data_IF_645057633912
#
_entry.id   IF_645057633912
#
_cell.length_a   1.000
_cell.length_b   1.000
_cell.length_c   1.000
_cell.angle_alpha   90.00
_cell.angle_beta   90.00
_cell.angle_gamma   90.00
#
_symmetry.space_group_name_H-M   'P 1'
#
loop_
_entity.id
_entity.type
_entity.pdbx_description
1 polymer ?
#
# COMPACT_ATOMS: atom_id res chain seq x y z
N UNK A 1 -14.32 -6.00 -2.02
CA UNK A 1 -15.14 -7.13 -1.27
C UNK A 1 -15.96 -6.50 -1.55
N UNK A 2 -17.42 -6.79 -1.72
CA UNK A 2 -18.68 -6.95 -1.81
C UNK A 2 -19.73 -7.20 -0.25
N UNK A 3 -20.45 -6.58 -0.11
CA UNK A 3 -21.00 -7.07 1.26
C UNK A 3 -22.65 -7.60 0.89
N UNK A 4 -23.50 -8.52 1.59
CA UNK A 4 -24.30 -9.58 1.66
C UNK A 4 -24.29 -10.62 0.65
N UNK A 5 -25.36 -11.02 -0.18
CA UNK A 5 -25.40 -12.16 -0.92
C UNK A 5 -25.72 -11.39 -2.82
N UNK A 6 -25.94 -10.07 -2.39
CA UNK A 6 -26.00 -10.01 -4.02
C UNK A 6 -25.14 -8.63 -3.82
N UNK A 7 -23.94 -8.64 -4.07
CA UNK A 7 -23.74 -6.86 -3.29
C UNK A 7 -23.53 -6.36 -4.41
N UNK A 8 -23.73 -4.71 -4.49
CA UNK A 8 -24.03 -3.90 -5.09
C UNK A 8 -22.74 -3.10 -5.92
N UNK A 9 -21.75 -3.78 -5.39
CA UNK A 9 -20.85 -3.18 -6.14
C UNK A 9 -19.24 -3.83 -5.28
N UNK A 10 -18.02 -4.11 -5.60
CA UNK A 10 -17.09 -4.62 -5.38
C UNK A 10 -15.62 -3.66 -4.27
N UNK A 11 -16.09 -2.00 -4.15
CA UNK A 11 -15.29 -1.43 -4.11
C UNK A 11 -14.61 -1.11 -2.49
N UNK A 12 -14.91 -2.23 -1.38
CA UNK A 12 -14.28 -2.10 -0.91
C UNK A 12 -12.78 -3.61 -0.99
N UNK A 13 -11.72 -2.71 -0.99
CA UNK A 13 -10.67 -3.26 -1.01
C UNK A 13 -10.30 -3.59 0.55
N UNK A 14 -9.41 -5.03 0.34
CA UNK A 14 -9.04 -5.61 1.76
C UNK A 14 -6.91 -5.40 1.75
N UNK A 15 -6.97 -6.05 0.16
CA UNK A 15 -5.31 -5.58 0.21
C UNK A 15 -4.83 -4.52 -0.55
N UNK A 16 -3.89 -3.39 -0.17
CA UNK A 16 -3.10 -2.80 -1.34
C UNK A 16 -2.78 -4.02 -2.59
N UNK A 17 -2.62 -2.73 -3.64
CA UNK A 17 -2.51 -3.47 -4.60
C UNK A 17 -0.90 -3.75 -4.92
N UNK A 18 -0.69 -4.61 -5.45
CA UNK A 18 0.85 -5.70 -5.24
C UNK A 18 0.87 -6.23 -6.52
N UNK A 19 2.47 -6.00 -7.28
CA UNK A 19 2.79 -6.84 -8.47
C UNK A 19 3.06 -8.34 -8.31
N UNK A 20 2.70 -9.15 -8.82
CA UNK A 20 3.22 -10.70 -8.87
C UNK A 20 4.23 -11.03 -9.82
N UNK A 21 5.69 -11.50 -9.89
CA UNK A 21 6.71 -11.57 -11.18
C UNK A 21 6.90 -12.96 -10.69
N UNK A 22 6.51 -13.33 -11.98
CA UNK A 22 7.15 -14.78 -12.40
C UNK A 22 7.61 -15.31 -13.23
N UNK A 23 8.13 -16.53 -13.31
CA UNK A 23 9.17 -17.07 -14.22
C UNK A 23 9.81 -16.33 -15.27
N UNK A 24 8.41 -16.38 -15.90
CA UNK A 24 8.52 -16.05 -17.39
C UNK A 24 7.42 -14.94 -18.16
N UNK A 25 6.81 -14.69 -18.70
CA UNK A 25 5.92 -14.32 -19.65
C UNK A 25 4.64 -15.32 -20.42
N UNK A 26 4.96 -16.41 -20.06
CA UNK A 26 3.87 -17.32 -20.72
C UNK A 26 3.21 -18.18 -19.34
N UNK A 27 1.83 -18.58 -19.28
CA UNK A 27 1.63 -19.06 -18.62
C UNK A 27 2.63 -20.30 -17.68
N UNK A 28 2.97 -20.08 -16.28
CA UNK A 28 3.42 -21.00 -15.42
C UNK A 28 2.57 -21.48 -14.20
N UNK A 29 2.50 -22.38 -13.94
CA UNK A 29 2.01 -23.24 -12.82
C UNK A 29 2.63 -22.43 -11.44
N UNK A 30 1.91 -22.80 -10.12
CA UNK A 30 2.15 -22.14 -8.88
C UNK A 30 1.36 -21.84 -8.01
N UNK A 31 1.38 -21.41 -6.72
CA UNK A 31 0.57 -20.96 -5.79
C UNK A 31 1.13 -19.66 -5.14
N UNK A 32 0.51 -18.79 -5.22
CA UNK A 32 0.47 -17.28 -4.18
C UNK A 32 -0.47 -16.97 -3.46
N UNK A 33 0.01 -17.23 -1.62
CA UNK A 33 -1.30 -17.31 -1.08
C UNK A 33 -0.94 -16.17 0.34
N UNK A 34 -1.76 -15.30 0.50
CA UNK A 34 -1.49 -14.37 1.38
C UNK A 34 -2.61 -14.95 2.62
N UNK A 35 -1.66 -15.67 4.03
CA UNK A 35 -1.89 -16.35 4.65
C UNK A 35 -3.28 -15.48 5.74
N UNK A 36 -3.18 -14.37 5.68
CA UNK A 36 -3.89 -13.74 6.38
C UNK A 36 -4.72 -12.08 5.88
N UNK A 37 -6.10 -12.02 5.32
CA UNK A 37 -6.69 -10.90 4.52
C UNK A 37 -7.23 -10.30 5.06
N UNK A 38 -7.07 -9.09 5.62
CA UNK A 38 -7.85 -8.28 6.50
C UNK A 38 -9.12 -8.06 6.53
N UNK A 39 -10.38 -7.65 7.04
CA UNK A 39 -11.48 -7.22 6.32
C UNK A 39 -11.11 -5.39 6.10
N UNK A 40 -11.79 -4.70 5.19
CA UNK A 40 -11.32 -3.75 4.84
C UNK A 40 -11.72 -2.42 6.03
N UNK A 41 -10.80 -1.26 5.82
CA UNK A 41 -11.80 -0.73 6.81
C UNK A 41 -12.83 0.22 6.89
N UNK A 42 -13.42 0.33 8.25
CA UNK A 42 -14.15 0.98 8.37
C UNK A 42 -15.80 -0.62 8.56
N UNK A 43 -15.24 -1.60 8.26
CA UNK A 43 -16.25 -2.74 7.88
C UNK A 43 -16.45 -3.26 9.21
N UNK A 44 -17.15 -3.94 9.62
CA UNK A 44 -17.62 -4.74 10.81
C UNK A 44 -18.60 -5.56 10.45
N UNK A 45 -18.31 -7.03 10.85
CA UNK A 45 -19.42 -8.40 10.28
C UNK A 45 -19.83 -9.08 11.44
N UNK A 46 -21.19 -9.72 11.39
CA UNK A 46 -21.23 -10.51 12.46
C UNK A 46 -21.14 -12.12 11.88
N UNK A 47 -21.24 -13.29 12.34
CA UNK A 47 -21.15 -14.41 12.10
C UNK A 47 -22.56 -14.48 11.52
N UNK A 48 -22.73 -15.01 10.18
CA UNK A 48 -23.98 -15.16 9.25
C UNK A 48 -23.94 -14.05 8.23
N UNK A 49 -23.32 -13.38 8.25
CA UNK A 49 -22.93 -12.34 7.45
C UNK A 49 -22.25 -12.45 6.18
N UNK A 50 -22.96 -12.42 5.00
CA UNK A 50 -22.31 -13.08 3.76
C UNK A 50 -21.65 -11.92 3.03
N UNK A 51 -20.64 -12.11 1.89
CA UNK A 51 -19.73 -11.57 1.40
C UNK A 51 -19.31 -12.22 0.47
N UNK A 52 -18.74 -11.27 -1.11
CA UNK A 52 -18.01 -11.67 -1.89
C UNK A 52 -16.73 -11.39 -1.79
N UNK A 53 -15.66 -12.27 -1.72
CA UNK A 53 -14.26 -11.18 -2.22
C UNK A 53 -14.34 -11.65 -3.12
N UNK A 54 -13.21 -10.59 -3.90
CA UNK A 54 -12.97 -10.52 -5.28
C UNK A 54 -11.32 -10.38 -5.81
N UNK A 55 -10.88 -11.54 -6.34
CA UNK A 55 -9.51 -11.24 -6.92
C UNK A 55 -9.43 -10.48 -8.31
N UNK A 56 -8.94 -9.86 -8.62
CA UNK A 56 -8.25 -9.14 -9.40
C UNK A 56 -7.47 -9.76 -9.81
N UNK A 57 -6.80 -9.89 -11.24
CA UNK A 57 -5.48 -9.69 -11.74
C UNK A 57 -5.16 -9.23 -13.03
N UNK A 58 -4.26 -7.98 -13.21
CA UNK A 58 -3.92 -7.34 -14.10
C UNK A 58 -2.99 -7.73 -14.59
N UNK A 59 -3.06 -8.76 -15.94
CA UNK A 59 -1.67 -8.89 -16.94
C UNK A 59 -1.16 -7.41 -17.49
N UNK A 60 0.35 -8.16 -17.58
CA UNK A 60 0.64 -6.98 -18.82
C UNK A 60 0.05 -6.64 -20.14
N UNK A 61 -0.19 -7.45 -20.58
CA UNK A 61 -1.01 -7.14 -22.05
C UNK A 61 -2.10 -6.16 -21.27
N UNK A 62 -2.77 -5.92 -19.94
CA UNK A 62 -3.21 -4.93 -19.90
C UNK A 62 -5.35 -5.48 -20.02
N UNK A 63 -5.05 -6.53 -20.26
CA UNK A 63 -6.39 -7.37 -20.12
C UNK A 63 -6.01 -7.72 -18.52
N UNK A 64 -7.49 -8.01 -17.66
CA UNK A 64 -8.30 -7.89 -16.27
C UNK A 64 -9.01 -9.87 -16.17
N UNK A 65 -8.03 -10.36 -15.60
CA UNK A 65 -9.40 -11.34 -14.88
C UNK A 65 -9.64 -11.15 -13.20
N UNK A 66 -10.93 -12.14 -13.26
CA UNK A 66 -11.73 -11.22 -12.07
C UNK A 66 -12.15 -13.05 -12.05
N UNK A 67 -11.98 -13.58 -10.18
CA UNK A 67 -12.41 -14.56 -9.34
C UNK A 67 -13.37 -14.26 -8.59
N UNK A 68 -14.11 -14.84 -7.96
CA UNK A 68 -15.35 -14.38 -6.99
C UNK A 68 -15.30 -15.68 -6.32
N UNK A 69 -15.13 -15.65 -4.50
CA UNK A 69 -15.88 -16.53 -3.78
C UNK A 69 -16.40 -16.05 -2.89
N UNK A 70 -17.50 -16.52 -2.68
CA UNK A 70 -18.97 -16.35 -1.83
C UNK A 70 -18.33 -16.88 -0.40
N UNK A 71 -18.60 -16.60 0.42
CA UNK A 71 -18.41 -16.48 1.75
C UNK A 71 -19.44 -16.37 2.63
N UNK A 72 -19.25 -16.69 4.27
CA UNK A 72 -20.38 -16.31 5.38
C UNK A 72 -19.24 -16.35 6.22
N UNK A 73 -19.44 -15.19 7.04
CA UNK A 73 -18.62 -15.27 7.94
C UNK A 73 -19.10 -16.31 9.38
N UNK A 74 -18.24 -16.65 10.08
CA UNK A 74 -18.32 -17.78 10.99
C UNK A 74 -17.56 -17.73 12.00
N UNK A 75 -17.77 -17.83 12.96
CA UNK A 75 -16.75 -18.42 14.64
C UNK A 75 -15.17 -18.90 14.21
N UNK A 76 -14.29 -19.01 14.73
CA UNK A 76 -13.14 -19.32 13.98
C UNK A 76 -12.80 -21.16 14.33
N UNK A 77 -13.72 -21.34 15.26
CA UNK A 77 -14.00 -22.99 15.02
C UNK A 77 -14.52 -23.46 13.85
N UNK A 78 -15.36 -22.82 13.74
CA UNK A 78 -16.16 -23.62 12.13
C UNK A 78 -15.71 -22.98 10.59
N UNK A 79 -14.18 -22.52 11.25
CA UNK A 79 -13.27 -22.48 9.79
C UNK A 79 -12.31 -23.02 9.74
N UNK A 80 -11.68 -23.74 9.04
CA UNK A 80 -10.32 -24.64 8.66
C UNK A 80 -9.55 -24.28 8.83
N UNK A 81 -8.39 -24.28 9.77
CA UNK A 81 -7.07 -23.49 9.90
C UNK A 81 -6.46 -23.54 8.62
N UNK A 82 -5.90 -21.98 8.93
CA UNK A 82 -4.65 -21.86 7.43
C UNK A 82 -3.05 -22.23 8.29
N UNK A 83 -2.79 -23.06 7.31
CA UNK A 83 -1.34 -23.86 7.74
C UNK A 83 -0.91 -23.47 6.31
N UNK A 84 1.00 -24.32 6.41
CA UNK A 84 1.47 -24.11 5.51
C UNK A 84 1.25 -25.34 4.56
N UNK A 85 0.25 -26.25 4.38
CA UNK A 85 0.06 -27.14 3.59
C UNK A 85 -1.34 -26.88 2.52
N UNK A 86 -2.07 -25.46 3.48
CA UNK A 86 -3.08 -25.01 2.29
C UNK A 86 -2.68 -23.65 1.90
N UNK A 87 -1.92 -23.09 2.16
CA UNK A 87 -1.66 -21.88 1.95
C UNK A 87 0.00 -21.68 2.20
N UNK A 88 0.62 -21.54 0.92
CA UNK A 88 2.18 -21.81 0.65
C UNK A 88 2.47 -20.82 -0.83
N UNK A 89 3.66 -20.21 -0.85
CA UNK A 89 3.91 -19.58 -2.22
C UNK A 89 5.08 -20.42 -2.77
N UNK A 90 5.02 -20.52 -4.08
CA UNK A 90 5.84 -21.51 -4.64
C UNK A 90 7.31 -20.36 -5.08
N UNK A 91 8.63 -21.06 -4.91
CA UNK A 91 9.63 -20.27 -5.03
C UNK A 91 9.77 -19.69 -6.24
N UNK A 92 9.11 -20.02 -7.02
CA UNK A 92 9.95 -19.61 -8.95
C UNK A 92 8.63 -17.96 -8.88
N UNK A 93 7.86 -17.30 -8.01
CA UNK A 93 6.68 -16.68 -7.77
C UNK A 93 7.08 -15.54 -6.65
N UNK A 94 8.17 -14.08 -7.16
CA UNK A 94 7.77 -13.27 -5.98
C UNK A 94 6.91 -12.37 -6.33
N UNK A 95 7.19 -11.24 -5.41
CA UNK A 95 5.60 -10.05 -5.11
C UNK A 95 6.41 -9.17 -5.06
N UNK A 96 6.25 -7.74 -5.65
CA UNK A 96 6.58 -6.37 -5.23
C UNK A 96 5.64 -5.51 -5.11
N UNK A 97 5.85 -4.29 -3.91
CA UNK A 97 4.76 -3.27 -4.00
C UNK A 97 4.52 -2.14 -5.08
N UNK A 98 3.28 -1.92 -5.03
CA UNK A 98 3.32 -0.83 -6.30
C UNK A 98 2.61 0.44 -5.98
N UNK A 99 3.59 1.29 -5.74
CA UNK A 99 3.14 2.98 -5.31
C UNK A 99 2.89 4.11 -6.44
N UNK A 100 2.58 5.00 -6.11
CA UNK A 100 2.54 6.30 -6.87
C UNK A 100 3.48 7.33 -6.45
N UNK A 101 3.98 8.49 -7.82
CA UNK A 101 5.20 8.89 -7.84
C UNK A 101 4.68 10.26 -6.82
N UNK A 102 3.61 10.41 -6.59
CA UNK A 102 3.03 11.23 -5.41
C UNK A 102 3.42 10.93 -4.15
N UNK A 103 3.20 9.55 -4.01
CA UNK A 103 3.48 9.45 -2.29
C UNK A 103 5.03 9.18 -1.90
N UNK A 104 5.99 9.42 -3.22
CA UNK A 104 7.54 9.59 -2.83
C UNK A 104 7.71 11.48 -2.50
N UNK A 105 6.94 12.01 -3.25
CA UNK A 105 7.34 13.45 -2.96
C UNK A 105 6.74 14.07 -1.40
N UNK A 106 6.10 13.13 -0.42
CA UNK A 106 6.14 13.59 0.93
C UNK A 106 7.52 13.64 1.70
N UNK A 107 8.47 13.59 1.37
CA UNK A 107 9.59 13.55 2.23
C UNK A 107 10.70 14.87 1.76
N UNK A 108 10.09 15.34 0.97
CA UNK A 108 11.35 16.71 0.82
C UNK A 108 10.20 18.02 1.70
N UNK A 109 10.72 18.16 2.68
CA UNK A 109 10.74 19.39 3.75
C UNK A 109 11.85 19.99 3.21
N UNK A 110 11.75 21.11 2.30
CA UNK A 110 12.68 22.26 2.19
C UNK A 110 13.39 22.21 3.71
N UNK A 111 14.44 22.29 4.07
CA UNK A 111 15.19 22.87 5.18
C UNK A 111 15.10 24.01 4.43
N UNK A 112 14.54 25.29 5.33
CA UNK A 112 14.47 26.60 5.01
C UNK A 112 15.63 27.03 5.71
N UNK A 113 16.36 26.90 5.16
CA UNK A 113 17.65 28.22 5.75
C UNK A 113 17.44 29.66 5.74
N UNK A 114 16.68 29.86 6.81
CA UNK A 114 16.45 31.16 7.19
C UNK A 114 17.99 31.91 7.10
N UNK A 115 18.21 32.23 6.06
CA UNK A 115 19.57 33.24 6.24
C UNK A 115 18.91 34.22 7.03
N UNK A 116 19.29 34.14 8.59
CA UNK A 116 19.19 34.92 9.26
C UNK A 116 20.22 36.12 8.93
N UNK A 117 19.86 37.05 8.50
CA UNK A 117 20.56 38.40 8.11
C UNK A 117 22.00 38.79 9.06
N UNK A 118 22.99 38.11 8.62
CA UNK A 118 24.51 38.47 9.06
C UNK A 118 24.66 39.90 8.49
N UNK A 119 24.13 40.41 7.70
CA UNK A 119 24.72 41.72 6.87
C UNK A 119 24.16 42.89 7.66
N UNK A 120 23.56 42.62 8.96
CA UNK A 120 23.22 44.07 10.04
C UNK A 120 24.43 44.86 10.53
N UNK A 121 25.41 44.00 10.92
CA UNK A 121 26.77 44.34 11.55
C UNK A 121 28.04 44.86 11.41
N UNK A 122 27.62 45.25 10.04
CA UNK A 122 28.96 45.83 9.08
C UNK A 122 28.83 47.40 9.10
N UNK A 123 27.88 48.22 9.10
CA UNK A 123 28.10 49.61 9.24
C UNK A 123 29.09 50.25 10.73
N UNK A 124 28.60 49.23 11.76
CA UNK A 124 28.78 50.04 12.85
C UNK A 124 30.48 49.83 13.32
N UNK A 125 31.52 48.85 12.54
CA UNK A 125 32.45 49.03 13.06
C UNK A 125 33.54 50.04 12.18
N UNK A 126 32.73 49.93 10.35
CA UNK A 126 33.54 51.00 10.12
C UNK A 126 33.62 53.03 10.33
N UNK A 127 32.55 52.99 11.15
CA UNK A 127 32.67 54.31 11.49
C UNK A 127 33.50 54.71 12.89
N UNK A 128 33.89 53.50 14.06
CA UNK A 128 34.60 53.36 15.07
C UNK A 128 36.27 53.78 14.72
N UNK A 129 36.43 52.65 13.62
CA UNK A 129 37.86 53.02 12.93
C UNK A 129 38.09 54.32 12.24
N UNK A 130 37.10 54.96 12.12
CA UNK A 130 37.80 56.64 11.21
C UNK A 130 37.23 57.83 11.94
N UNK A 131 36.71 57.17 13.13
CA UNK A 131 36.52 58.52 14.25
C UNK A 131 37.96 58.50 15.15
N UNK A 132 38.66 57.84 15.07
CA UNK A 132 40.48 57.39 15.89
C UNK A 132 41.26 58.25 15.23
N UNK A 133 41.46 58.54 13.78
CA UNK A 133 42.51 59.01 13.38
C UNK A 133 41.84 60.61 13.07
N UNK A 134 41.38 61.71 12.98
CA UNK A 134 41.59 62.63 13.03
C UNK A 134 41.41 63.14 14.35
#
# INVERSE_FOLDING_TARGET
MGLGTDPPNMSLPMVPVFQIIGPTNEPYPGTFCLPQVPLPSGVSVNVGDHATIQVVEASKSGAALYNCVDIEFAEPEDVDEVTRDNCFNSSDISFDTIFTTSSLSGATRPLRVTKQSVLSAVPLLVVGLFGFVI
#
